data_IF_344305287806
#
_entry.id   IF_344305287806
#
_cell.length_a   1.000
_cell.length_b   1.000
_cell.length_c   1.000
_cell.angle_alpha   90.00
_cell.angle_beta   90.00
_cell.angle_gamma   90.00
#
_symmetry.space_group_name_H-M   'P 1'
#
loop_
_entity.id
_entity.type
_entity.pdbx_description
1 polymer ?
#
# COMPACT_ATOMS: atom_id res chain seq x y z
N UNK A 1 12.42 17.70 24.27
CA UNK A 1 12.58 17.47 22.60
C UNK A 1 11.92 17.83 21.57
N UNK A 2 12.57 18.82 21.22
CA UNK A 2 11.35 20.11 20.11
C UNK A 2 11.81 19.41 18.44
N UNK A 3 10.82 17.97 18.01
CA UNK A 3 10.63 17.68 17.00
C UNK A 3 10.81 18.10 15.74
N UNK A 4 9.55 19.48 15.77
CA UNK A 4 9.79 19.91 14.63
C UNK A 4 10.52 20.78 14.66
N UNK A 5 11.41 21.26 15.20
CA UNK A 5 12.47 22.05 15.31
C UNK A 5 13.69 20.78 14.63
N UNK A 6 13.94 19.91 14.62
CA UNK A 6 14.94 19.09 14.82
C UNK A 6 14.95 18.71 13.26
N UNK A 7 13.56 18.56 13.12
CA UNK A 7 13.34 17.73 11.74
C UNK A 7 12.86 18.86 10.61
N UNK A 8 12.94 20.58 10.69
CA UNK A 8 13.21 21.20 9.65
C UNK A 8 14.33 21.38 9.34
N UNK A 9 15.27 21.35 10.68
CA UNK A 9 16.33 21.25 10.59
C UNK A 9 17.45 20.33 9.12
N UNK A 10 16.70 18.68 9.61
CA UNK A 10 16.85 17.88 9.33
C UNK A 10 16.78 17.83 7.42
N UNK A 11 15.56 18.29 7.13
CA UNK A 11 15.08 18.27 5.59
C UNK A 11 15.70 19.07 4.96
N UNK A 12 15.73 20.02 5.17
CA UNK A 12 16.86 21.37 4.37
C UNK A 12 17.71 20.49 3.73
N UNK A 13 18.85 19.20 4.05
CA UNK A 13 19.50 18.50 3.35
C UNK A 13 18.93 17.52 1.97
N UNK A 14 17.50 17.51 1.83
CA UNK A 14 16.74 17.28 0.49
C UNK A 14 16.04 17.56 -0.58
N UNK A 15 16.30 17.92 -1.57
CA UNK A 15 15.22 18.89 -2.47
C UNK A 15 14.08 17.83 -2.27
N UNK A 16 12.57 18.37 -1.62
CA UNK A 16 11.50 17.90 -1.02
C UNK A 16 10.52 19.24 -1.69
N UNK A 17 9.36 19.04 -1.91
CA UNK A 17 8.06 19.55 -2.00
C UNK A 17 7.56 19.55 -0.49
N UNK A 18 7.27 18.54 0.35
CA UNK A 18 6.49 18.74 1.51
C UNK A 18 6.65 17.33 2.29
N UNK A 19 6.38 17.18 3.54
CA UNK A 19 6.12 16.13 4.22
C UNK A 19 5.48 16.56 5.48
N UNK A 20 5.15 15.40 5.87
CA UNK A 20 3.98 14.96 7.44
C UNK A 20 5.03 14.06 7.63
N UNK A 21 5.33 13.98 8.84
CA UNK A 21 6.02 12.95 10.40
C UNK A 21 5.14 12.43 11.08
N UNK A 22 4.67 11.69 11.35
CA UNK A 22 4.15 11.37 12.57
C UNK A 22 4.86 9.90 13.39
N UNK A 23 5.11 10.29 14.66
CA UNK A 23 5.43 9.40 15.63
C UNK A 23 4.13 9.25 16.79
N UNK A 24 4.04 8.30 17.04
CA UNK A 24 3.01 6.99 17.55
C UNK A 24 3.66 6.67 18.90
N UNK A 25 3.48 6.84 19.94
CA UNK A 25 4.08 6.26 21.20
C UNK A 25 2.99 4.77 21.48
N UNK A 26 3.62 3.92 22.36
CA UNK A 26 2.94 2.92 23.02
C UNK A 26 1.62 3.39 23.69
N UNK A 27 1.90 4.19 24.49
CA UNK A 27 0.69 4.98 24.96
C UNK A 27 -0.51 5.46 24.02
N UNK A 28 -0.69 5.71 22.81
CA UNK A 28 -1.30 6.43 22.15
C UNK A 28 -1.32 7.88 21.77
N UNK A 29 0.01 8.58 22.37
CA UNK A 29 0.12 10.11 22.60
C UNK A 29 1.04 9.95 21.26
N UNK A 30 0.38 10.74 20.04
CA UNK A 30 1.16 11.34 18.78
C UNK A 30 1.72 12.53 18.74
N UNK A 31 2.92 12.85 17.79
CA UNK A 31 3.59 13.91 17.45
C UNK A 31 3.70 14.10 16.18
N UNK A 32 3.01 15.53 15.62
CA UNK A 32 3.27 15.69 13.94
C UNK A 32 3.81 16.73 13.81
N UNK A 33 4.72 16.66 12.41
CA UNK A 33 5.34 17.74 12.35
C UNK A 33 5.15 17.58 10.45
N UNK A 34 4.91 18.99 10.08
CA UNK A 34 4.01 19.40 8.84
C UNK A 34 5.43 20.54 8.44
N UNK A 35 6.07 19.94 6.86
CA UNK A 35 7.03 20.74 6.48
C UNK A 35 6.66 21.16 4.95
N UNK A 36 6.92 21.89 4.48
CA UNK A 36 6.61 22.35 2.97
C UNK A 36 5.41 22.37 2.30
N UNK A 37 5.21 22.52 1.14
CA UNK A 37 4.13 22.86 0.08
C UNK A 37 2.95 21.32 0.02
N UNK A 38 1.60 21.97 0.48
CA UNK A 38 1.04 20.73 -0.50
C UNK A 38 0.51 21.02 -1.72
N UNK A 39 0.71 22.29 -2.26
CA UNK A 39 0.55 22.71 -3.84
C UNK A 39 1.49 23.45 -4.26
N UNK A 40 2.83 23.75 -4.38
CA UNK A 40 3.21 24.67 -4.75
C UNK A 40 2.88 25.80 -5.94
N UNK A 41 2.08 25.66 -6.85
CA UNK A 41 1.31 26.65 -7.82
C UNK A 41 0.71 27.87 -6.92
N UNK A 42 -0.32 26.66 -6.36
CA UNK A 42 -0.90 27.48 -5.09
C UNK A 42 -0.39 28.55 -4.23
N UNK A 43 0.87 27.95 -4.06
CA UNK A 43 1.63 28.32 -2.77
C UNK A 43 0.67 27.84 -1.00
N UNK A 44 0.46 26.53 -1.29
CA UNK A 44 -1.01 26.15 -0.61
C UNK A 44 0.28 25.34 0.73
N UNK A 45 0.13 25.58 1.88
CA UNK A 45 1.28 24.90 3.01
C UNK A 45 0.87 24.00 3.46
N UNK A 46 1.52 22.27 3.78
CA UNK A 46 1.13 21.50 4.16
C UNK A 46 0.74 21.70 5.78
N UNK A 47 -0.42 21.08 6.27
CA UNK A 47 -0.98 20.77 7.47
C UNK A 47 -1.28 19.59 8.11
N UNK A 48 -1.20 19.40 9.49
CA UNK A 48 -1.12 17.52 10.04
C UNK A 48 -2.73 17.32 9.20
N UNK A 49 -3.21 17.48 8.54
CA UNK A 49 -4.85 17.05 7.81
C UNK A 49 -5.12 17.02 6.54
N UNK A 50 -3.46 17.18 5.87
CA UNK A 50 -3.01 17.20 5.08
C UNK A 50 -3.74 15.63 4.45
N UNK A 51 -3.96 15.31 3.30
CA UNK A 51 -4.52 14.34 2.67
C UNK A 51 -3.40 13.63 1.59
N UNK A 52 -2.69 12.69 1.40
CA UNK A 52 -1.78 11.69 0.82
C UNK A 52 -2.85 10.90 0.05
N UNK A 53 -2.45 10.64 -1.23
CA UNK A 53 -2.43 8.93 -1.47
C UNK A 53 -1.14 8.36 -1.08
N UNK A 54 -1.23 7.28 -0.23
CA UNK A 54 -0.08 6.80 0.28
C UNK A 54 0.13 5.67 -0.47
N UNK A 55 0.37 5.11 -1.70
CA UNK A 55 0.78 4.51 -2.59
C UNK A 55 0.86 2.88 -1.76
N UNK A 56 1.81 1.91 -1.73
CA UNK A 56 1.41 0.83 -1.72
C UNK A 56 1.88 0.35 -0.12
N UNK A 57 1.39 1.76 0.99
CA UNK A 57 0.99 1.35 2.45
C UNK A 57 -0.51 0.93 2.57
N UNK A 58 -1.20 0.94 1.10
CA UNK A 58 -2.70 0.56 0.95
C UNK A 58 -2.83 -1.01 0.90
N UNK A 59 -1.95 -1.68 0.67
CA UNK A 59 -1.18 -3.30 0.55
C UNK A 59 -2.04 -3.70 1.93
N UNK A 60 -1.52 -3.18 2.94
CA UNK A 60 -1.68 -3.40 4.53
C UNK A 60 -3.43 -3.39 4.61
N UNK A 61 -3.94 -2.30 4.23
CA UNK A 61 -5.53 -2.31 4.11
C UNK A 61 -6.37 -3.08 3.37
N UNK A 62 -6.06 -3.75 2.31
CA UNK A 62 -6.37 -4.42 1.64
C UNK A 62 -6.42 -6.04 2.40
N UNK A 63 -5.00 -6.71 2.98
CA UNK A 63 -4.67 -7.30 3.80
C UNK A 63 -6.05 -7.35 5.09
N UNK A 64 -6.04 -6.50 5.59
CA UNK A 64 -6.97 -6.09 6.65
C UNK A 64 -8.59 -6.77 6.12
N UNK A 65 -9.21 -6.51 5.25
CA UNK A 65 -10.12 -6.72 4.42
C UNK A 65 -10.27 -8.30 4.18
N UNK A 66 -9.22 -8.58 3.79
CA UNK A 66 -9.54 -10.26 3.32
C UNK A 66 -8.83 -10.75 4.99
N UNK A 67 -8.28 -10.54 5.58
CA UNK A 67 -8.23 -10.83 6.95
C UNK A 67 -9.39 -10.85 8.20
N UNK A 68 -10.15 -9.90 7.32
CA UNK A 68 -11.42 -9.65 8.18
C UNK A 68 -12.76 -10.98 7.52
N UNK A 69 -12.57 -11.51 6.39
CA UNK A 69 -13.31 -12.35 5.38
C UNK A 69 -12.82 -13.97 6.66
N UNK A 70 -11.90 -13.63 6.20
CA UNK A 70 -11.30 -15.37 7.18
C UNK A 70 -11.49 -15.61 8.01
N UNK A 71 -11.81 -14.18 9.05
CA UNK A 71 -12.26 -14.34 10.52
C UNK A 71 -13.63 -14.46 10.27
N UNK A 72 -14.66 -14.51 9.63
CA UNK A 72 -15.72 -14.47 9.52
C UNK A 72 -16.19 -16.19 8.86
N UNK A 73 -15.11 -16.54 8.73
CA UNK A 73 -15.08 -17.97 7.61
C UNK A 73 -15.69 -17.75 6.43
N UNK A 74 -15.30 -17.14 5.95
CA UNK A 74 -16.20 -16.40 5.06
C UNK A 74 -15.27 -17.09 3.57
N UNK A 75 -13.75 -17.17 4.15
CA UNK A 75 -12.62 -17.45 2.95
C UNK A 75 -11.36 -17.87 3.95
N UNK A 76 -11.26 -19.29 3.94
CA UNK A 76 -9.68 -19.55 3.62
C UNK A 76 -8.66 -19.25 3.00
N UNK A 77 -7.38 -19.34 3.80
CA UNK A 77 -6.23 -18.81 3.23
C UNK A 77 -5.33 -19.64 2.32
N UNK A 78 -5.45 -20.59 2.78
CA UNK A 78 -4.77 -21.83 1.85
C UNK A 78 -5.38 -22.47 0.94
N UNK A 79 -7.33 -22.14 0.66
CA UNK A 79 -7.81 -23.08 -0.31
C UNK A 79 -7.28 -22.13 -1.66
N UNK A 80 -8.17 -22.66 -2.95
CA UNK A 80 -7.46 -22.60 -3.86
C UNK A 80 -8.06 -21.07 -4.59
N UNK A 81 -7.36 -20.48 -5.01
CA UNK A 81 -8.20 -19.18 -5.54
C UNK A 81 -8.96 -19.12 -6.46
N UNK A 82 -8.61 -20.12 -7.25
CA UNK A 82 -10.11 -20.65 -8.36
C UNK A 82 -11.68 -20.69 -8.00
N UNK A 83 -11.08 -21.09 -6.40
CA UNK A 83 -13.27 -21.33 -5.75
C UNK A 83 -13.39 -19.64 -5.23
N UNK A 84 -12.78 -18.60 -5.16
CA UNK A 84 -13.51 -17.34 -4.94
C UNK A 84 -13.48 -16.70 -6.54
N UNK A 85 -12.44 -17.08 -7.13
CA UNK A 85 -12.49 -16.11 -8.82
C UNK A 85 -13.87 -16.58 -9.45
N UNK A 86 -14.05 -18.04 -9.36
CA UNK A 86 -14.96 -18.91 -10.35
C UNK A 86 -14.66 -18.98 -11.97
N UNK A 87 -13.40 -18.92 -11.90
CA UNK A 87 -11.95 -19.68 -12.79
C UNK A 87 -10.89 -20.22 -12.75
N UNK A 88 -10.59 -20.99 -13.00
CA UNK A 88 -8.97 -21.46 -12.70
C UNK A 88 -8.31 -20.43 -13.10
N UNK A 89 -7.24 -20.67 -12.28
CA UNK A 89 -6.37 -19.59 -12.28
C UNK A 89 -4.46 -20.78 -11.42
N UNK A 90 -3.93 -20.49 -12.65
CA UNK A 90 -2.98 -21.82 -12.27
C UNK A 90 -1.85 -20.86 -13.49
N UNK A 91 -0.45 -21.43 -12.58
CA UNK A 91 0.70 -21.10 -13.36
C UNK A 91 1.12 -22.01 -14.34
N UNK A 92 1.14 -21.50 -16.03
CA UNK A 92 1.23 -22.61 -16.96
C UNK A 92 2.44 -23.28 -16.86
N UNK A 93 3.09 -23.25 -15.91
CA UNK A 93 4.42 -24.18 -15.84
C UNK A 93 4.31 -25.37 -14.62
N UNK A 94 2.58 -24.97 -13.77
CA UNK A 94 3.06 -25.76 -12.79
C UNK A 94 1.87 -25.73 -12.29
N UNK A 95 1.03 -26.56 -13.43
CA UNK A 95 -0.68 -26.45 -13.75
C UNK A 95 -1.24 -27.29 -12.48
N UNK A 96 -0.61 -28.12 -11.95
CA UNK A 96 -1.29 -28.94 -10.95
C UNK A 96 -0.91 -28.05 -9.08
N UNK A 97 -0.35 -26.93 -9.32
CA UNK A 97 0.30 -26.45 -7.99
C UNK A 97 -1.27 -25.19 -7.67
N UNK A 98 -1.80 -25.47 -6.62
CA UNK A 98 -2.73 -24.68 -6.68
C UNK A 98 -1.85 -22.98 -6.07
N UNK A 99 -2.60 -21.78 -6.31
CA UNK A 99 -2.49 -20.45 -5.79
C UNK A 99 -3.39 -19.96 -4.76
N UNK A 100 -2.92 -19.54 -3.67
CA UNK A 100 -3.89 -19.44 -2.02
C UNK A 100 -4.28 -17.91 -2.52
N UNK A 101 -4.64 -17.60 -1.24
CA UNK A 101 -5.08 -16.06 -0.59
C UNK A 101 -3.48 -15.90 -0.07
N UNK A 102 -3.06 -17.13 0.67
CA UNK A 102 -1.96 -16.60 1.50
C UNK A 102 -0.88 -16.29 0.82
N UNK A 103 -0.34 -16.98 -0.41
CA UNK A 103 0.62 -17.00 -1.70
C UNK A 103 -0.02 -15.29 -2.27
N UNK A 104 -0.78 -14.85 -2.51
CA UNK A 104 -1.03 -13.22 -2.39
C UNK A 104 -0.83 -11.91 -1.47
N UNK A 105 -0.91 -12.29 -0.26
CA UNK A 105 -0.75 -11.92 0.91
C UNK A 105 0.84 -11.46 0.77
N UNK A 106 1.19 -12.62 0.57
CA UNK A 106 2.97 -12.65 0.89
C UNK A 106 3.80 -12.64 -0.12
N UNK A 107 3.27 -12.56 -1.62
CA UNK A 107 3.56 -11.82 -2.84
C UNK A 107 4.32 -13.51 -3.31
N UNK A 108 4.14 -14.43 -3.17
CA UNK A 108 4.82 -15.65 -3.20
C UNK A 108 3.85 -15.86 -4.61
N UNK A 109 2.88 -15.99 -4.90
CA UNK A 109 1.88 -16.68 -5.69
C UNK A 109 2.49 -17.20 -7.15
N UNK A 110 3.41 -16.44 -7.48
CA UNK A 110 3.84 -16.55 -9.15
C UNK A 110 3.32 -15.74 -10.27
N UNK A 111 1.82 -15.04 -9.75
CA UNK A 111 1.58 -13.78 -10.47
C UNK A 111 2.29 -12.43 -10.64
N UNK A 112 2.48 -12.11 -11.47
CA UNK A 112 3.38 -10.72 -11.95
C UNK A 112 2.62 -9.67 -12.86
N UNK A 113 3.24 -8.11 -12.36
CA UNK A 113 3.07 -7.41 -12.97
C UNK A 113 3.23 -6.77 -14.14
N UNK A 114 3.94 -8.18 -14.69
CA UNK A 114 4.86 -8.00 -16.09
C UNK A 114 3.77 -7.74 -17.55
N UNK A 115 3.77 -7.65 -18.14
CA UNK A 115 3.51 -7.16 -19.89
C UNK A 115 4.88 -7.11 -20.80
N UNK A 116 4.54 -7.38 -22.18
CA UNK A 116 5.40 -6.71 -23.07
C UNK A 116 5.15 -5.48 -23.41
N UNK A 117 6.17 -4.98 -24.27
CA UNK A 117 6.44 -3.51 -25.12
C UNK A 117 6.46 -4.40 -26.97
N UNK A 118 5.28 -3.77 -27.56
CA UNK A 118 5.13 -3.94 -28.74
C UNK A 118 4.85 -2.87 -29.40
N UNK A 119 5.58 -2.60 -30.67
CA UNK A 119 5.68 -1.71 -31.44
C UNK A 119 5.62 -0.10 -30.43
N UNK A 120 6.54 -0.05 -29.31
CA UNK A 120 6.33 1.22 -28.36
C UNK A 120 5.50 1.28 -27.48
N UNK A 121 4.32 0.35 -27.50
CA UNK A 121 3.49 0.04 -26.82
C UNK A 121 3.42 -1.21 -25.37
N UNK A 122 3.42 -0.74 -24.17
CA UNK A 122 3.19 -1.17 -23.05
C UNK A 122 1.52 -2.27 -23.12
N UNK A 123 1.92 -3.52 -23.24
CA UNK A 123 0.70 -4.39 -23.16
C UNK A 123 0.38 -5.45 -21.78
N UNK A 124 -0.42 -4.96 -20.87
CA UNK A 124 -0.21 -6.10 -19.70
C UNK A 124 -1.13 -4.79 -18.63
N UNK A 125 -0.39 -5.29 -17.16
CA UNK A 125 -1.25 -4.35 -16.14
C UNK A 125 -0.07 -4.02 -15.85
N UNK A 126 -0.57 -2.53 -15.90
CA UNK A 126 0.57 -1.28 -15.38
C UNK A 126 0.28 -1.03 -13.65
N UNK A 127 -0.63 -1.59 -12.90
CA UNK A 127 -1.00 -1.36 -11.65
C UNK A 127 -1.39 -0.26 -11.02
N UNK A 128 -1.19 0.61 -12.41
CA UNK A 128 -1.35 1.92 -11.70
C UNK A 128 -2.18 3.42 -12.43
N UNK A 129 -3.05 2.57 -13.89
CA UNK A 129 -3.89 3.38 -14.51
C UNK A 129 -4.90 2.90 -14.52
N UNK A 130 -6.25 3.45 -14.26
CA UNK A 130 -7.34 3.40 -14.52
C UNK A 130 -7.56 3.51 -16.46
N UNK A 131 -7.40 2.42 -17.29
CA UNK A 131 -7.76 2.97 -18.92
C UNK A 131 -8.99 3.14 -19.15
N UNK A 132 -9.66 3.05 -20.14
CA UNK A 132 -11.02 3.29 -20.53
C UNK A 132 -11.36 2.53 -20.72
N UNK A 133 -10.11 1.23 -21.04
CA UNK A 133 -10.13 0.13 -21.87
C UNK A 133 -10.72 -1.25 -20.23
N UNK A 134 -11.95 -1.92 -20.34
CA UNK A 134 -11.94 -2.77 -19.66
C UNK A 134 -11.67 -4.07 -20.17
N UNK A 135 -10.68 -4.48 -18.94
CA UNK A 135 -10.62 -5.86 -19.50
C UNK A 135 -10.72 -6.97 -18.07
N UNK A 136 -11.70 -8.24 -18.11
CA UNK A 136 -11.70 -8.76 -17.48
C UNK A 136 -10.48 -9.45 -16.69
N UNK A 137 -10.73 -9.45 -15.45
CA UNK A 137 -9.97 -10.45 -14.70
C UNK A 137 -9.26 -11.44 -15.24
N UNK A 138 -10.06 -12.30 -15.48
CA UNK A 138 -10.16 -14.07 -16.20
C UNK A 138 -9.25 -13.98 -17.61
N UNK A 139 -9.29 -12.80 -18.28
CA UNK A 139 -8.46 -12.85 -19.90
C UNK A 139 -7.21 -12.30 -19.54
N UNK A 140 -6.12 -11.65 -18.11
CA UNK A 140 -4.93 -11.13 -17.57
C UNK A 140 -4.46 -12.67 -17.27
N UNK A 141 -5.06 -14.08 -16.59
CA UNK A 141 -5.02 -15.03 -15.65
C UNK A 141 -4.60 -15.95 -16.61
N UNK A 142 -5.60 -16.39 -17.69
CA UNK A 142 -5.83 -17.55 -18.46
C UNK A 142 -4.87 -17.58 -19.75
N UNK A 143 -4.39 -18.70 -19.77
CA UNK A 143 -2.99 -18.43 -21.18
C UNK A 143 -3.84 -18.51 -22.73
N UNK A 144 -4.11 -18.53 -23.39
CA UNK A 144 -4.99 -18.37 -24.87
C UNK A 144 -6.05 -16.82 -24.17
N UNK A 145 -6.30 -16.15 -23.54
CA UNK A 145 -6.79 -15.38 -23.67
C UNK A 145 -6.09 -14.23 -24.32
N UNK A 146 -7.73 -13.23 -24.98
CA UNK A 146 -6.67 -11.95 -25.89
C UNK A 146 -5.43 -10.81 -25.12
N UNK A 147 -5.81 -10.85 -23.92
CA UNK A 147 -5.10 -9.97 -23.32
C UNK A 147 -3.98 -10.32 -21.78
N UNK A 148 -3.73 -12.11 -22.00
CA UNK A 148 -2.83 -12.36 -21.38
C UNK A 148 -1.83 -12.07 -22.14
N UNK A 149 -0.56 -11.75 -21.39
CA UNK A 149 0.81 -11.35 -22.17
C UNK A 149 1.84 -12.59 -21.67
N UNK A 150 1.89 -12.06 -20.06
CA UNK A 150 2.82 -12.88 -19.49
C UNK A 150 2.22 -12.52 -17.99
N UNK A 151 1.31 -13.14 -17.30
CA UNK A 151 0.64 -13.25 -16.20
C UNK A 151 1.41 -13.66 -14.83
N UNK A 152 2.14 -14.70 -15.52
CA UNK A 152 3.10 -15.72 -14.51
C UNK A 152 4.47 -15.42 -14.39
N UNK A 153 4.96 -15.84 -13.12
CA UNK A 153 6.62 -15.67 -13.25
C UNK A 153 7.14 -17.30 -13.49
N UNK A 154 8.03 -17.70 -13.82
CA UNK A 154 9.13 -19.32 -13.94
C UNK A 154 9.28 -19.55 -12.15
N UNK A 155 9.03 -19.01 -11.37
CA UNK A 155 8.84 -19.80 -10.26
C UNK A 155 7.61 -20.53 -9.71
N UNK A 156 7.75 -21.25 -9.03
CA UNK A 156 6.39 -22.30 -8.65
C UNK A 156 5.90 -21.51 -7.69
N UNK A 157 4.45 -21.58 -7.70
CA UNK A 157 3.72 -20.76 -6.40
C UNK A 157 4.24 -21.06 -5.12
N UNK A 158 4.76 -20.06 -3.91
CA UNK A 158 4.78 -20.44 -2.52
C UNK A 158 5.83 -20.53 -2.68
N UNK A 159 6.60 -20.47 -3.33
CA UNK A 159 8.29 -20.49 -3.24
C UNK A 159 9.13 -19.08 -3.37
N UNK A 160 8.97 -18.18 -4.41
CA UNK A 160 10.38 -17.64 -4.36
C UNK A 160 8.71 -16.13 -4.35
N UNK A 161 9.26 -15.03 -3.59
CA UNK A 161 9.06 -13.73 -3.71
C UNK A 161 8.93 -12.52 -4.33
N UNK A 162 7.95 -12.48 -5.36
CA UNK A 162 8.15 -11.67 -6.37
C UNK A 162 6.91 -10.24 -6.27
N UNK A 163 7.24 -9.19 -5.91
CA UNK A 163 6.64 -7.99 -5.81
C UNK A 163 5.19 -7.58 -7.10
N UNK A 164 4.27 -7.69 -6.82
CA UNK A 164 2.94 -7.70 -7.59
C UNK A 164 1.71 -6.67 -6.86
N UNK A 165 1.53 -5.88 -7.89
CA UNK A 165 0.52 -4.88 -7.75
C UNK A 165 -1.13 -5.45 -7.90
N UNK A 166 -1.07 -6.85 -9.23
CA UNK A 166 -1.52 -7.06 -10.07
C UNK A 166 -2.37 -8.51 -8.77
N UNK A 167 -1.55 -8.98 -7.72
CA UNK A 167 -1.72 -9.87 -6.97
C UNK A 167 -2.87 -9.14 -6.31
N UNK A 168 -1.94 -7.72 -5.33
CA UNK A 168 -2.90 -7.19 -4.67
C UNK A 168 -4.55 -6.94 -4.66
N UNK A 169 -4.37 -6.71 -6.30
CA UNK A 169 -5.42 -6.55 -7.03
C UNK A 169 -6.95 -7.31 -7.46
N UNK A 170 -6.24 -8.82 -7.04
CA UNK A 170 -7.15 -9.84 -7.24
C UNK A 170 -7.46 -9.86 -5.60
N UNK A 171 -6.77 -9.68 -4.57
CA UNK A 171 -6.98 -9.44 -3.21
C UNK A 171 -8.75 -8.79 -3.09
N UNK A 172 -8.33 -7.62 -3.74
CA UNK A 172 -9.42 -6.92 -3.37
C UNK A 172 -10.68 -7.11 -4.46
N UNK A 173 -10.56 -8.24 -5.40
CA UNK A 173 -11.36 -8.61 -6.37
C UNK A 173 -12.18 -9.92 -5.81
N UNK A 174 -11.10 -10.39 -4.87
CA UNK A 174 -12.18 -11.71 -4.20
C UNK A 174 -12.64 -11.29 -3.26
N UNK A 175 -12.55 -9.81 -2.16
CA UNK A 175 -13.48 -9.29 -1.43
C UNK A 175 -14.81 -8.66 -2.12
N UNK A 176 -14.77 -8.53 -3.29
CA UNK A 176 -15.73 -8.31 -3.81
C UNK A 176 -16.80 -9.45 -4.21
N UNK A 177 -15.81 -10.33 -4.98
CA UNK A 177 -16.85 -11.73 -4.73
C UNK A 177 -17.54 -12.40 -3.89
N UNK A 178 -16.68 -12.25 -2.50
CA UNK A 178 -17.45 -12.51 -1.37
C UNK A 178 -18.13 -12.02 -1.02
N UNK A 179 -18.35 -10.42 -0.82
CA UNK A 179 -18.98 -9.85 0.04
C UNK A 179 -20.43 -9.50 -0.80
N UNK A 180 -20.24 -8.86 -2.43
CA UNK A 180 -21.01 -8.41 -3.25
C UNK A 180 -21.37 -7.40 -3.22
N UNK A 181 -19.89 -6.62 -2.64
CA UNK A 181 -19.83 -5.43 -2.16
C UNK A 181 -18.56 -5.31 -3.58
N UNK A 182 -18.26 -3.33 -3.64
CA UNK A 182 -17.12 -2.83 -4.34
C UNK A 182 -16.25 -2.62 -3.29
N UNK A 183 -15.26 -3.04 -3.41
CA UNK A 183 -13.60 -3.37 -2.24
C UNK A 183 -13.70 -1.92 -1.48
N UNK A 184 -13.82 -0.61 -2.00
CA UNK A 184 -13.69 0.51 -1.41
C UNK A 184 -15.42 0.85 -0.18
N UNK A 185 -16.31 -0.03 -0.91
CA UNK A 185 -17.43 0.35 -0.22
C UNK A 185 -17.40 -0.70 1.40
N UNK A 186 -16.51 -1.98 0.86
CA UNK A 186 -16.59 -3.42 1.93
C UNK A 186 -15.59 -2.85 3.24
N UNK A 187 -14.35 -1.91 2.60
CA UNK A 187 -13.44 -1.73 3.41
C UNK A 187 -13.85 -0.07 4.19
N UNK A 188 -14.48 0.59 4.12
CA UNK A 188 -15.64 1.66 4.52
C UNK A 188 -15.99 1.17 5.76
N UNK A 189 -17.17 -0.09 5.52
CA UNK A 189 -17.88 -0.47 6.53
C UNK A 189 -17.07 -1.75 7.54
N UNK A 190 -15.88 -1.85 7.27
CA UNK A 190 -15.42 -2.97 7.85
C UNK A 190 -14.14 -2.48 8.39
N UNK A 191 -13.50 -1.45 8.73
CA UNK A 191 -12.49 -0.72 8.89
C UNK A 191 -12.48 0.97 8.98
N UNK A 192 -12.79 1.50 7.98
CA UNK A 192 -12.37 3.07 7.68
C UNK A 192 -13.82 3.69 9.03
N UNK A 193 -15.06 3.36 8.76
CA UNK A 193 -16.06 4.16 9.67
C UNK A 193 -15.77 3.64 11.19
N UNK A 194 -15.31 2.63 11.69
CA UNK A 194 -15.36 1.97 12.88
C UNK A 194 -14.02 2.86 13.54
N UNK A 195 -13.13 3.53 12.39
CA UNK A 195 -12.17 4.34 12.83
C UNK A 195 -12.71 5.74 13.59
N UNK A 196 -14.04 5.96 12.83
CA UNK A 196 -13.91 7.23 12.13
C UNK A 196 -12.78 7.93 11.25
N UNK A 197 -13.04 7.48 10.22
CA UNK A 197 -11.42 7.63 9.62
C UNK A 197 -12.73 8.24 8.08
N UNK A 198 -12.98 9.79 7.32
CA UNK A 198 -13.30 10.24 6.51
C UNK A 198 -12.45 10.36 4.96
N UNK A 199 -11.90 9.35 4.73
CA UNK A 199 -11.12 8.93 3.54
C UNK A 199 -11.68 7.59 2.91
N UNK A 200 -11.02 7.58 1.58
CA UNK A 200 -11.08 5.51 1.29
C UNK A 200 -10.19 5.97 -0.10
N UNK A 201 -10.82 5.23 -1.16
CA UNK A 201 -9.86 5.26 -2.63
C UNK A 201 -10.73 5.58 -3.66
N UNK A 202 -11.70 6.54 -3.09
CA UNK A 202 -12.09 7.09 -3.94
C UNK A 202 -12.03 8.77 -3.94
N UNK A 203 -12.22 9.57 -5.01
CA UNK A 203 -12.31 11.04 -4.47
C UNK A 203 -13.45 11.58 -3.67
N UNK A 204 -14.56 10.98 -4.22
CA UNK A 204 -16.36 10.86 -3.24
C UNK A 204 -16.02 10.63 -1.83
N UNK A 205 -14.98 9.44 -1.38
CA UNK A 205 -14.88 9.43 0.10
C UNK A 205 -14.09 10.07 0.60
N UNK A 206 -13.66 10.97 0.24
CA UNK A 206 -12.89 12.41 0.73
C UNK A 206 -13.67 13.30 1.41
N UNK A 207 -13.82 13.54 2.76
CA UNK A 207 -14.42 14.53 3.35
C UNK A 207 -14.26 15.90 3.15
N UNK A 208 -12.76 16.29 2.90
CA UNK A 208 -12.29 17.42 3.36
C UNK A 208 -11.19 17.61 1.55
N UNK A 209 -11.97 17.27 0.42
CA UNK A 209 -11.03 17.44 -0.68
C UNK A 209 -10.26 18.31 -0.64
N UNK A 210 -10.32 19.94 -0.50
CA UNK A 210 -9.41 20.42 -0.79
C UNK A 210 -7.86 20.21 0.14
N UNK A 211 -7.77 19.37 1.43
CA UNK A 211 -6.68 18.87 1.41
C UNK A 211 -6.28 17.98 1.07
N UNK A 212 -6.48 17.94 -0.14
CA UNK A 212 -5.93 16.74 -0.90
C UNK A 212 -4.33 17.38 -1.58
N UNK A 213 -3.56 16.78 -1.30
CA UNK A 213 -1.82 17.26 -1.59
C UNK A 213 -1.53 17.25 -3.42
N UNK A 214 -1.23 18.05 -4.29
CA UNK A 214 -0.32 17.42 -5.36
C UNK A 214 0.50 16.93 -5.11
N UNK A 215 0.60 16.04 -6.48
CA UNK A 215 2.04 14.76 -6.53
C UNK A 215 2.56 15.65 -7.47
N UNK A 216 4.46 15.29 -7.05
CA UNK A 216 5.13 16.17 -8.08
C UNK A 216 6.44 15.07 -8.45
N UNK A 217 6.86 15.26 -9.94
CA UNK A 217 7.91 14.40 -10.27
C UNK A 217 8.93 15.46 -10.49
N UNK A 218 10.27 15.31 -9.61
CA UNK A 218 11.56 15.96 -9.94
C UNK A 218 12.09 15.51 -11.02
N UNK A 219 12.38 16.34 -12.24
CA UNK A 219 12.79 16.68 -13.60
C UNK A 219 13.32 17.29 -13.69
N UNK A 220 14.81 17.31 -14.08
CA UNK A 220 15.52 18.61 -14.68
C UNK A 220 16.13 19.29 -14.16
N UNK A 221 16.38 18.96 -12.74
CA UNK A 221 16.60 19.76 -11.39
C UNK A 221 15.30 20.91 -10.93
N UNK A 222 14.12 20.48 -11.21
CA UNK A 222 12.94 21.40 -10.78
C UNK A 222 12.09 20.23 -10.31
N UNK A 223 10.80 20.32 -9.37
CA UNK A 223 9.55 19.80 -9.36
C UNK A 223 8.19 20.32 -10.52
N UNK A 224 7.89 19.26 -10.77
CA UNK A 224 6.82 19.22 -11.80
C UNK A 224 5.78 18.83 -11.12
N UNK A 225 4.32 19.10 -11.04
CA UNK A 225 2.91 18.99 -10.81
C UNK A 225 2.72 17.68 -11.80
N UNK A 226 2.58 16.53 -11.28
CA UNK A 226 2.19 15.50 -11.87
C UNK A 226 0.41 15.22 -11.40
N UNK A 227 0.09 15.34 -10.30
CA UNK A 227 -1.43 15.27 -10.71
C UNK A 227 -1.74 16.03 -9.16
N UNK A 228 -2.81 17.05 -9.58
CA UNK A 228 -3.42 17.66 -8.66
C UNK A 228 -4.77 17.15 -8.64
N UNK A 229 -6.21 17.59 -7.44
CA UNK A 229 -7.19 17.60 -7.80
C UNK A 229 -8.10 17.17 -9.13
N UNK A 230 -7.42 18.19 -9.84
CA UNK A 230 -8.44 17.87 -11.20
C UNK A 230 -7.62 16.80 -11.77
N UNK A 231 -6.64 16.25 -11.76
CA UNK A 231 -6.07 15.03 -12.37
C UNK A 231 -6.60 13.97 -12.04
N UNK A 232 -6.86 13.84 -10.61
CA UNK A 232 -7.20 12.83 -9.86
C UNK A 232 -8.90 12.48 -10.18
N UNK A 233 -9.26 13.38 -10.37
CA UNK A 233 -10.77 13.34 -10.83
C UNK A 233 -11.01 12.65 -11.83
N UNK A 234 -10.22 12.85 -12.83
CA UNK A 234 -10.07 12.13 -14.37
C UNK A 234 -10.00 10.96 -14.21
N UNK A 235 -9.08 10.56 -13.52
CA UNK A 235 -8.47 9.32 -12.59
C UNK A 235 -8.93 8.47 -12.29
N UNK A 236 -10.36 8.48 -11.53
CA UNK A 236 -11.04 7.89 -11.15
C UNK A 236 -11.97 6.89 -11.46
N UNK A 237 -11.32 5.62 -11.29
CA UNK A 237 -11.76 4.44 -11.94
C UNK A 237 -13.05 4.24 -11.77
N UNK A 238 -13.78 3.64 -13.37
CA UNK A 238 -14.83 3.45 -13.55
C UNK A 238 -14.96 2.26 -13.04
N UNK A 239 -16.49 1.80 -12.60
CA UNK A 239 -16.74 0.68 -11.81
C UNK A 239 -16.91 -0.28 -12.45
N UNK A 240 -16.34 -1.33 -12.85
CA UNK A 240 -16.23 -2.41 -13.50
C UNK A 240 -17.08 -3.31 -12.92
N UNK A 241 -17.70 -4.73 -13.83
CA UNK A 241 -18.34 -5.66 -12.57
C UNK A 241 -17.47 -6.21 -11.28
N UNK A 242 -18.16 -6.40 -10.31
CA UNK A 242 -17.79 -6.92 -9.10
C UNK A 242 -16.55 -8.23 -9.30
N UNK A 243 -15.82 -8.12 -9.05
CA UNK A 243 -14.49 -8.79 -9.37
C UNK A 243 -13.74 -8.35 -10.35
N UNK A 244 -13.60 -7.64 -11.06
CA UNK A 244 -12.89 -6.95 -11.68
C UNK A 244 -12.63 -6.02 -11.87
N UNK A 245 -12.51 -4.74 -10.53
CA UNK A 245 -11.55 -3.84 -9.76
C UNK A 245 -10.36 -4.03 -9.44
N UNK A 246 -9.81 -4.50 -9.73
CA UNK A 246 -8.03 -5.69 -9.62
C UNK A 246 -7.21 -4.16 -9.51
N UNK A 247 -7.40 -3.02 -10.41
CA UNK A 247 -6.36 -1.50 -10.52
C UNK A 247 -7.02 -0.74 -9.65
N UNK A 248 -5.90 -0.21 -9.52
CA UNK A 248 -5.71 1.27 -8.58
C UNK A 248 -5.86 0.94 -7.23
N UNK A 249 -6.28 -0.33 -6.26
CA UNK A 249 -6.61 -0.57 -4.93
C UNK A 249 -5.02 -0.79 -4.12
N UNK A 250 -4.00 -1.34 -5.38
CA UNK A 250 -2.89 -1.85 -4.41
C UNK A 250 -1.80 -0.08 -3.42
N UNK A 251 -2.01 0.48 -4.52
CA UNK A 251 -1.61 2.15 -4.16
C UNK A 251 -2.60 3.51 -3.82
N UNK A 252 -3.71 3.08 -4.09
CA UNK A 252 -4.50 4.31 -4.09
C UNK A 252 -5.69 4.61 -2.82
N UNK A 253 -5.36 4.06 -1.65
CA UNK A 253 -6.02 4.78 -0.55
C UNK A 253 -5.62 6.67 -0.28
N UNK A 254 -6.12 7.29 0.02
CA UNK A 254 -6.04 8.84 0.71
C UNK A 254 -6.19 9.02 1.86
N UNK A 255 -5.57 9.29 2.73
CA UNK A 255 -5.55 9.52 4.07
C UNK A 255 -4.38 10.26 4.74
N UNK A 256 -4.60 11.16 5.40
CA UNK A 256 -3.80 11.74 6.32
C UNK A 256 -3.23 10.99 7.21
N UNK A 257 -1.55 11.76 8.00
CA UNK A 257 -1.10 10.45 8.45
C UNK A 257 -1.85 10.46 9.89
N UNK A 258 -2.19 11.58 11.06
CA UNK A 258 -3.28 11.26 11.62
C UNK A 258 -4.33 10.17 11.63
N UNK A 259 -4.89 10.34 10.40
CA UNK A 259 -5.69 8.97 10.38
C UNK A 259 -5.37 7.68 10.19
N UNK A 260 -4.35 7.74 9.22
CA UNK A 260 -3.12 6.49 8.98
C UNK A 260 -2.50 5.93 10.52
N UNK A 261 -2.27 6.40 11.42
CA UNK A 261 -2.12 6.89 12.64
C UNK A 261 -3.30 5.74 13.59
N UNK A 262 -4.48 6.05 13.40
CA UNK A 262 -5.72 5.19 14.39
C UNK A 262 -5.19 3.78 13.16
N UNK A 263 -4.72 3.15 12.06
CA UNK A 263 -4.93 2.32 11.42
C UNK A 263 -3.44 1.12 12.36
N UNK A 264 -2.49 2.57 11.79
CA UNK A 264 -1.31 1.62 12.65
C UNK A 264 -1.13 1.43 14.19
N UNK A 265 -2.04 2.28 15.29
CA UNK A 265 -2.46 2.23 16.20
C UNK A 265 -3.02 1.06 16.77
N UNK A 266 -4.30 0.36 15.61
CA UNK A 266 -5.12 -0.66 16.15
C UNK A 266 -4.21 -1.63 15.56
N UNK A 267 -3.18 -1.89 14.46
CA UNK A 267 -1.99 -3.02 14.92
C UNK A 267 -1.36 -3.18 15.93
N UNK A 268 -0.82 -2.37 16.38
CA UNK A 268 -0.05 -2.29 17.13
C UNK A 268 -0.55 -2.97 18.29
N UNK A 269 -2.01 -1.90 18.50
CA UNK A 269 -2.65 -2.67 20.18
C UNK A 269 -3.64 -4.17 19.89
N UNK A 270 -2.94 -5.06 18.97
CA UNK A 270 -3.56 -6.16 18.27
C UNK A 270 -4.59 -6.21 18.01
N UNK A 271 -5.45 -5.42 16.94
CA UNK A 271 -6.50 -5.54 16.63
C UNK A 271 -7.64 -4.28 17.15
N UNK A 272 -7.10 -3.69 18.46
CA UNK A 272 -8.10 -2.83 18.43
C UNK A 272 -7.50 -1.24 18.72
N UNK A 273 -8.37 -0.26 18.65
CA UNK A 273 -8.19 0.84 17.87
C UNK A 273 -9.25 1.36 19.61
N UNK A 274 -8.82 2.14 20.45
CA UNK A 274 -9.70 2.82 21.92
C UNK A 274 -10.46 1.84 22.44
N UNK A 275 -11.82 1.50 21.92
CA UNK A 275 -12.68 0.56 22.55
C UNK A 275 -13.02 -0.10 21.42
N UNK A 276 -12.98 -0.09 20.30
CA UNK A 276 -13.53 -1.20 19.03
C UNK A 276 -12.36 -2.14 18.22
N UNK A 277 -13.10 -3.17 18.41
CA UNK A 277 -12.16 -4.20 17.98
C UNK A 277 -12.25 -4.22 16.21
N UNK A 278 -11.22 -4.52 15.78
CA UNK A 278 -11.39 -4.57 14.20
C UNK A 278 -10.86 -6.21 13.47
N UNK A 279 -9.85 -6.71 13.96
CA UNK A 279 -9.34 -7.94 14.41
C UNK A 279 -9.10 -8.40 15.34
N UNK A 280 -9.48 -9.94 15.29
CA UNK A 280 -8.70 -10.93 16.23
C UNK A 280 -7.22 -10.27 16.76
N UNK A 281 -6.80 -10.54 17.94
CA UNK A 281 -5.73 -10.70 18.34
C UNK A 281 -4.70 -11.36 17.35
N UNK A 282 -4.95 -12.56 17.40
CA UNK A 282 -4.33 -13.93 16.83
C UNK A 282 -4.23 -13.67 15.17
N UNK A 283 -5.24 -12.78 14.63
CA UNK A 283 -5.13 -12.65 13.35
C UNK A 283 -4.20 -11.57 12.91
N UNK A 284 -3.57 -10.88 13.74
CA UNK A 284 -2.75 -9.44 13.73
C UNK A 284 -1.40 -9.95 14.11
N UNK A 285 -1.25 -11.45 14.66
CA UNK A 285 0.16 -11.71 15.02
C UNK A 285 0.26 -12.66 13.89
N UNK A 286 -0.32 -13.63 13.34
CA UNK A 286 -0.32 -14.05 11.74
C UNK A 286 -0.04 -12.71 10.89
N UNK A 287 -0.70 -11.94 10.81
CA UNK A 287 -0.40 -11.05 10.01
C UNK A 287 0.93 -10.49 10.09
N UNK A 288 1.69 -10.30 11.20
CA UNK A 288 2.66 -9.79 11.57
C UNK A 288 4.08 -10.85 11.78
N UNK A 289 3.59 -12.37 11.82
CA UNK A 289 4.39 -13.25 11.73
C UNK A 289 5.32 -13.67 10.23
N UNK A 290 6.46 -13.82 10.09
CA UNK A 290 7.22 -14.14 9.16
C UNK A 290 6.69 -15.21 8.27
N UNK A 291 5.82 -15.30 7.24
CA UNK A 291 5.40 -16.43 6.27
C UNK A 291 6.50 -16.37 5.48
N UNK A 292 7.30 -16.04 4.99
CA UNK A 292 7.72 -16.05 3.85
C UNK A 292 9.46 -15.22 4.47
N UNK A 293 10.60 -15.95 4.12
CA UNK A 293 11.96 -15.72 4.10
C UNK A 293 12.84 -15.98 3.14
N UNK A 294 13.96 -14.90 2.89
CA UNK A 294 14.35 -15.34 1.46
C UNK A 294 15.75 -14.52 0.93
N UNK A 295 16.22 -14.32 -0.12
CA UNK A 295 16.71 -13.24 -0.78
C UNK A 295 16.30 -12.77 -1.84
N UNK A 296 15.56 -11.91 -2.11
CA UNK A 296 15.34 -10.86 -2.73
C UNK A 296 15.85 -10.15 -3.46
N UNK A 297 15.71 -9.74 -4.67
CA UNK A 297 16.59 -8.65 -5.61
C UNK A 297 16.49 -7.41 -4.45
N UNK A 298 15.86 -7.13 -3.87
CA UNK A 298 15.67 -5.81 -3.36
C UNK A 298 15.75 -6.34 -2.02
N UNK A 299 16.71 -5.81 -1.04
CA UNK A 299 16.91 -6.39 0.71
C UNK A 299 15.62 -5.92 1.48
N UNK A 300 14.73 -4.86 0.93
CA UNK A 300 13.88 -4.51 1.83
C UNK A 300 12.87 -5.61 1.95
N UNK A 301 13.00 -6.46 0.90
CA UNK A 301 11.63 -7.85 1.66
C UNK A 301 12.26 -8.69 1.93
N UNK A 302 13.26 -9.13 2.50
CA UNK A 302 14.07 -10.30 3.11
C UNK A 302 12.78 -11.24 3.85
N UNK A 303 12.00 -10.13 4.58
CA UNK A 303 11.06 -11.14 5.38
C UNK A 303 9.97 -10.53 5.12
N UNK A 304 9.28 -11.64 5.13
CA UNK A 304 7.63 -11.24 4.64
C UNK A 304 6.56 -11.43 5.75
N UNK A 305 5.16 -10.75 6.11
CA UNK A 305 4.33 -11.26 6.81
C UNK A 305 3.26 -11.12 5.40
N UNK A 306 1.79 -11.07 5.90
CA UNK A 306 0.62 -10.80 5.06
C UNK A 306 0.74 -9.55 5.03
N UNK A 307 0.92 -9.11 3.68
CA UNK A 307 1.25 -7.73 3.25
C UNK A 307 2.11 -6.72 4.16
N UNK A 308 2.60 -7.38 5.22
CA UNK A 308 3.78 -7.12 5.53
C UNK A 308 5.26 -6.70 5.57
N UNK A 309 6.15 -6.08 5.53
CA UNK A 309 7.48 -5.93 5.71
C UNK A 309 7.78 -6.30 7.26
N UNK A 310 8.75 -6.86 7.23
CA UNK A 310 9.44 -7.25 8.30
C UNK A 310 11.12 -6.86 8.29
N UNK A 311 11.40 -5.37 9.22
CA UNK A 311 12.83 -5.11 9.41
C UNK A 311 13.34 -5.24 10.30
N UNK A 312 14.62 -6.10 10.25
CA UNK A 312 15.42 -6.05 11.43
C UNK A 312 16.67 -5.26 11.93
N UNK A 313 17.20 -4.58 10.97
CA UNK A 313 18.41 -4.28 10.58
C UNK A 313 18.26 -2.43 11.26
N UNK A 314 17.05 -2.41 11.72
CA UNK A 314 16.82 -0.88 12.21
C UNK A 314 16.78 -0.55 14.05
N UNK A 315 16.23 -1.44 14.41
CA UNK A 315 15.55 -1.35 15.70
C UNK A 315 15.91 -3.35 16.74
N UNK A 316 15.85 -3.26 17.59
CA UNK A 316 16.34 -4.36 18.54
C UNK A 316 15.18 -5.61 17.91
N UNK A 317 13.74 -4.97 18.63
CA UNK A 317 12.86 -5.61 17.83
C UNK A 317 12.80 -4.82 16.52
N UNK A 318 11.97 -5.78 15.48
CA UNK A 318 11.66 -5.72 13.90
C UNK A 318 10.63 -4.77 13.90
N UNK A 319 11.13 -3.65 13.20
CA UNK A 319 9.95 -2.65 12.56
C UNK A 319 8.80 -3.43 11.33
N UNK A 320 7.99 -3.33 11.46
CA UNK A 320 6.84 -3.85 10.42
C UNK A 320 5.62 -2.56 10.10
N UNK A 321 5.38 -3.21 8.63
CA UNK A 321 4.87 -2.32 8.27
C UNK A 321 4.79 -2.33 6.40
N UNK A 322 4.67 -1.29 5.59
CA UNK A 322 5.10 -0.78 4.42
C UNK A 322 5.74 0.42 3.71
N UNK A 323 6.41 0.58 2.63
CA UNK A 323 6.49 1.43 1.86
C UNK A 323 5.67 1.89 0.91
N UNK A 324 5.28 3.19 0.61
CA UNK A 324 4.92 3.97 -0.29
C UNK A 324 5.60 4.26 -1.27
N UNK A 325 5.87 3.78 -2.36
CA UNK A 325 6.83 5.08 -3.62
C UNK A 325 5.47 4.45 -5.14
N UNK A 326 5.55 5.88 -4.92
CA UNK A 326 4.45 6.42 -6.49
C UNK A 326 4.76 7.22 -7.08
N UNK A 327 4.78 7.75 -8.19
CA UNK A 327 4.62 9.13 -9.09
C UNK A 327 5.44 10.56 -8.20
N UNK A 328 6.34 10.10 -7.54
CA UNK A 328 7.26 11.42 -6.84
C UNK A 328 7.41 11.36 -5.02
N UNK A 329 5.61 10.65 -4.95
CA UNK A 329 5.74 9.92 -3.72
C UNK A 329 6.90 9.20 -3.14
N UNK A 330 6.74 9.82 -1.67
CA UNK A 330 7.70 8.12 -0.96
C UNK A 330 7.04 8.64 0.36
N UNK A 331 7.12 7.34 1.26
CA UNK A 331 5.92 6.91 2.03
C UNK A 331 6.48 5.83 2.77
N UNK A 332 6.17 6.03 3.88
CA UNK A 332 5.90 4.56 5.13
C UNK A 332 4.77 4.90 5.92
N UNK A 333 5.07 3.63 7.01
CA UNK A 333 4.06 3.89 7.99
C UNK A 333 4.62 1.98 8.84
N UNK A 334 5.36 2.35 9.62
CA UNK A 334 6.50 1.56 10.48
C UNK A 334 6.29 1.72 12.01
N UNK A 335 6.15 0.54 12.72
CA UNK A 335 6.15 0.00 13.89
C UNK A 335 6.42 -1.19 14.55
N UNK A 336 6.88 -1.15 15.61
CA UNK A 336 6.98 -1.90 16.69
C UNK A 336 5.96 -2.22 17.86
N UNK A 337 6.57 -2.82 19.28
CA UNK A 337 5.81 -2.45 20.31
C UNK A 337 6.11 -1.38 20.85
N UNK A 338 7.38 -0.56 20.78
CA UNK A 338 7.52 0.46 21.88
C UNK A 338 6.90 1.90 20.88
N UNK A 339 7.04 1.90 19.98
CA UNK A 339 5.96 2.61 19.12
C UNK A 339 5.95 2.46 17.53
N UNK A 340 5.53 3.74 16.85
CA UNK A 340 5.36 3.80 15.42
C UNK A 340 5.75 5.20 14.95
N UNK A 341 6.30 5.40 13.39
CA UNK A 341 6.26 6.07 12.27
C UNK A 341 5.73 6.05 11.27
N UNK A 342 5.70 7.35 10.63
CA UNK A 342 4.45 7.81 9.78
C UNK A 342 5.48 8.84 8.56
N UNK A 343 5.45 8.67 7.89
CA UNK A 343 6.39 9.58 6.66
C UNK A 343 5.49 9.32 5.38
N UNK A 344 5.11 10.60 5.06
CA UNK A 344 4.21 11.06 3.73
C UNK A 344 4.61 12.24 3.55
N UNK A 345 5.05 11.94 2.10
CA UNK A 345 5.77 13.28 1.30
C UNK A 345 5.51 13.06 -0.18
N UNK A 346 4.89 14.03 -0.96
CA UNK A 346 4.29 14.36 -2.23
C UNK A 346 5.24 14.73 -3.39
N UNK A 347 6.75 14.95 -3.40
CA UNK A 347 7.37 14.74 -3.76
C UNK A 347 8.88 15.26 -3.63
N UNK A 348 9.53 14.09 -4.00
CA UNK A 348 11.30 14.46 -3.93
C UNK A 348 11.93 14.47 -4.67
N UNK A 349 13.43 14.75 -4.39
CA UNK A 349 14.36 14.39 -5.37
C UNK A 349 15.13 12.73 -4.92
N UNK A 350 15.53 11.70 -5.52
CA UNK A 350 15.92 10.56 -4.78
C UNK A 350 16.95 9.96 -5.74
N UNK A 351 18.03 9.57 -5.23
CA UNK A 351 19.00 9.21 -6.27
C UNK A 351 19.07 8.02 -7.02
N UNK A 352 17.93 6.75 -6.79
CA UNK A 352 17.62 5.87 -7.47
C UNK A 352 16.27 5.03 -7.76
N UNK A 353 15.75 4.76 -8.35
CA UNK A 353 14.02 4.29 -8.22
C UNK A 353 14.38 2.64 -8.51
N UNK A 354 15.77 2.05 -8.34
CA UNK A 354 15.46 0.79 -8.63
C UNK A 354 15.36 -0.15 -6.65
N UNK A 355 15.35 0.99 -5.84
CA UNK A 355 15.05 0.27 -4.40
C UNK A 355 13.75 0.59 -4.22
N UNK A 356 12.67 -0.26 -3.52
CA UNK A 356 11.72 -0.04 -2.64
C UNK A 356 11.67 0.84 -1.58
N UNK A 357 12.88 0.86 -0.90
CA UNK A 357 13.08 1.77 0.27
C UNK A 357 14.36 2.94 -0.02
N UNK A 358 13.91 4.11 -0.27
CA UNK A 358 14.91 4.92 -0.96
C UNK A 358 15.98 5.66 0.08
N UNK A 359 16.94 6.08 -0.39
CA UNK A 359 17.84 6.88 0.69
C UNK A 359 17.47 7.80 1.25
N UNK A 360 16.44 8.54 1.22
CA UNK A 360 15.83 9.71 1.65
C UNK A 360 14.91 8.60 2.87
N UNK A 361 14.09 7.64 2.76
CA UNK A 361 13.41 6.92 3.60
C UNK A 361 13.94 6.19 4.55
N UNK A 362 15.37 5.88 3.89
CA UNK A 362 16.06 5.66 5.07
C UNK A 362 16.85 6.01 6.17
N UNK A 363 17.23 7.42 5.53
CA UNK A 363 17.50 8.47 6.85
C UNK A 363 16.39 8.81 7.29
N UNK A 364 15.21 9.40 6.68
CA UNK A 364 14.03 9.71 7.68
C UNK A 364 13.98 8.53 9.03
N UNK A 365 14.24 6.89 8.58
CA UNK A 365 13.68 6.18 9.16
C UNK A 365 14.71 6.38 10.67
N UNK A 366 16.00 6.52 10.36
CA UNK A 366 17.08 6.46 11.47
C UNK A 366 16.83 7.94 12.51
N UNK A 367 16.76 8.92 11.26
CA UNK A 367 16.31 9.94 12.11
C UNK A 367 15.13 9.73 12.94
N UNK A 368 14.41 9.75 13.03
CA UNK A 368 13.05 9.04 13.31
C UNK A 368 13.11 8.42 15.22
N UNK A 369 13.99 7.06 14.38
CA UNK A 369 14.40 6.08 15.60
C UNK A 369 15.18 6.59 16.66
N UNK A 370 16.10 7.46 16.38
CA UNK A 370 16.89 8.39 17.14
C UNK A 370 16.33 9.60 18.13
N UNK A 371 15.76 9.82 17.57
CA UNK A 371 14.86 10.72 18.26
C UNK A 371 13.58 10.73 18.96
N UNK A 372 12.94 9.19 18.76
CA UNK A 372 12.01 8.71 19.65
C UNK A 372 11.63 7.36 20.45
N UNK A 373 13.14 6.98 20.27
CA UNK A 373 13.68 5.69 20.92
C UNK A 373 12.26 4.55 20.71
N UNK A 374 12.27 4.36 19.49
CA UNK A 374 11.17 2.81 19.03
C UNK A 374 12.21 2.34 19.12
#
# INVERSE_FOLDING_TARGET
MDLLKDYKDFVKQFDMVGSNVLFLDNNGNSEIVSVGCANLEKKTLLHKDSIFRIASISKIIVAIGVLKLYEDGLVDLDEDLSKYLGFTVRNPLYPNDLITLRMLLTQTSSIIDDGIYENGVYKGYDGSNCTDEYIPLIELLTPESKHFYKGYSEFKPGTTFIYSNLGCGILACVCEKVTNKYFPEYIKEVLLNKLDIKSGFRLEDIAEIDNLVGHYLYENNQFKLYRDYSSFKEVQCLKYPLGDNYRGVAGGLYISAPNLAKIMSMLMNKGIYKNVRILKESTVIEMETVQWEGVPTDPTYRKKGLQMIIMDQFTKEPLKGHFGNAYGLRSFMLYNSNGGIIFLCNGANFISDEEHMTILQEKVIRFLIEKTNI
#
